data_IF_794355820461
#
_entry.id   IF_794355820461
#
_cell.length_a   1.000
_cell.length_b   1.000
_cell.length_c   1.000
_cell.angle_alpha   90.00
_cell.angle_beta   90.00
_cell.angle_gamma   90.00
#
_symmetry.space_group_name_H-M   'P 1'
#
loop_
_entity.id
_entity.type
_entity.pdbx_description
1 polymer ?
#
# COMPACT_ATOMS: atom_id res chain seq x y z
N UNK A 1 22.93 16.28 17.98
CA UNK A 1 22.49 16.69 16.81
C UNK A 1 23.56 17.26 15.90
N UNK A 2 23.56 17.01 14.83
CA UNK A 2 24.86 16.95 14.09
C UNK A 2 24.63 17.50 12.15
N UNK A 3 23.32 17.47 12.03
CA UNK A 3 22.71 17.81 10.65
C UNK A 3 22.38 18.87 10.20
N UNK A 4 22.36 20.19 10.70
CA UNK A 4 21.31 21.31 10.17
C UNK A 4 22.07 21.46 8.44
N UNK A 5 20.65 21.61 7.84
CA UNK A 5 21.41 21.66 6.39
C UNK A 5 20.27 22.94 6.22
N UNK A 6 20.89 23.72 4.66
CA UNK A 6 19.98 24.59 4.12
C UNK A 6 19.57 24.36 3.03
N UNK A 7 18.45 24.35 2.73
CA UNK A 7 17.73 24.11 1.23
C UNK A 7 17.45 25.69 0.57
N UNK A 8 17.13 25.60 -0.99
CA UNK A 8 16.88 26.93 -1.43
C UNK A 8 15.52 26.02 -2.11
N UNK A 9 13.94 26.79 -2.46
CA UNK A 9 13.20 26.41 -3.35
C UNK A 9 13.29 27.46 -4.73
N UNK A 10 13.45 26.94 -5.63
CA UNK A 10 13.16 28.33 -7.18
C UNK A 10 11.94 28.04 -7.59
N UNK A 11 10.72 29.07 -7.65
CA UNK A 11 9.44 28.44 -8.42
C UNK A 11 9.50 30.08 -9.23
N UNK A 12 8.68 29.61 -10.62
CA UNK A 12 8.61 30.57 -11.77
C UNK A 12 6.96 31.20 -11.72
N UNK A 13 6.76 29.93 -10.81
CA UNK A 13 4.91 29.98 -10.77
C UNK A 13 4.03 30.31 -9.52
N UNK A 14 4.83 29.56 -8.45
CA UNK A 14 4.16 30.01 -7.07
C UNK A 14 4.57 31.21 -6.28
N UNK A 15 4.20 31.73 -5.76
CA UNK A 15 4.93 33.37 -5.02
C UNK A 15 4.79 32.73 -3.60
N UNK A 16 4.04 32.02 -3.14
CA UNK A 16 3.77 31.39 -1.61
C UNK A 16 4.53 31.17 -1.24
N UNK A 17 5.93 31.23 -0.17
CA UNK A 17 6.66 30.34 0.04
C UNK A 17 6.30 29.06 1.14
N UNK A 18 5.08 29.20 1.47
CA UNK A 18 4.79 27.54 2.39
C UNK A 18 3.81 26.81 1.49
N UNK A 19 2.94 27.64 0.19
CA UNK A 19 2.44 26.99 -0.96
C UNK A 19 3.82 26.50 -1.63
N UNK A 20 4.59 26.93 -1.51
CA UNK A 20 5.96 26.60 -2.62
C UNK A 20 6.45 25.19 -2.03
N UNK A 21 6.67 25.20 -0.21
CA UNK A 21 7.01 24.17 0.42
C UNK A 21 6.41 23.36 0.33
N UNK A 22 4.27 23.47 0.38
CA UNK A 22 4.15 22.47 0.23
C UNK A 22 3.91 21.81 -0.69
N UNK A 23 4.19 21.91 -2.23
CA UNK A 23 3.60 21.40 -3.40
C UNK A 23 5.05 20.62 -3.28
N UNK A 24 6.56 21.63 -3.03
CA UNK A 24 7.46 20.24 -2.92
C UNK A 24 7.74 19.68 -1.78
N UNK A 25 7.12 18.92 -1.50
CA UNK A 25 6.66 18.60 0.19
C UNK A 25 6.16 17.03 -0.68
N UNK A 26 4.56 17.59 -1.49
CA UNK A 26 4.13 16.90 -2.57
C UNK A 26 4.94 15.39 -3.39
N UNK A 27 6.37 16.14 -3.28
CA UNK A 27 7.13 15.26 -4.30
C UNK A 27 7.10 14.41 -3.21
N UNK A 28 7.55 14.12 -2.01
CA UNK A 28 8.17 12.72 -1.07
C UNK A 28 6.62 12.19 -1.24
N UNK A 29 5.54 12.40 -1.70
CA UNK A 29 4.25 11.53 -1.78
C UNK A 29 4.46 10.63 -3.06
N UNK A 30 4.97 11.64 -4.11
CA UNK A 30 5.63 10.65 -5.32
C UNK A 30 7.19 9.49 -5.53
N UNK A 31 7.30 10.36 -4.70
CA UNK A 31 8.57 9.21 -4.22
C UNK A 31 8.40 8.31 -3.31
N UNK A 32 7.14 8.26 -2.51
CA UNK A 32 7.45 7.24 -1.68
C UNK A 32 6.23 6.14 -2.69
N UNK A 33 5.39 6.59 -3.52
CA UNK A 33 4.65 5.73 -4.50
C UNK A 33 5.43 4.86 -5.17
N UNK A 34 6.79 5.90 -5.86
CA UNK A 34 7.73 5.14 -6.61
C UNK A 34 8.98 4.04 -5.54
N UNK A 35 8.55 4.27 -4.72
CA UNK A 35 9.50 3.50 -3.59
C UNK A 35 8.59 2.24 -3.32
N UNK A 36 7.14 1.95 -3.27
CA UNK A 36 6.41 1.24 -3.04
C UNK A 36 6.39 0.33 -4.21
N UNK A 37 6.16 1.10 -5.59
CA UNK A 37 6.41 0.16 -6.65
C UNK A 37 7.66 -0.32 -6.77
N UNK A 38 8.97 -0.13 -6.42
CA UNK A 38 10.03 -0.34 -6.67
C UNK A 38 10.20 -1.66 -5.79
N UNK A 39 9.61 -1.57 -4.45
CA UNK A 39 10.19 -2.71 -3.24
C UNK A 39 8.89 -3.57 -2.98
N UNK A 40 7.70 -2.90 -2.72
CA UNK A 40 6.78 -3.54 -2.56
C UNK A 40 6.53 -4.36 -3.44
N UNK A 41 6.08 -4.07 -4.72
CA UNK A 41 5.31 -4.37 -5.84
C UNK A 41 6.33 -4.64 -6.59
N UNK A 42 7.24 -5.30 -6.01
CA UNK A 42 8.64 -5.94 -6.79
C UNK A 42 8.89 -5.63 -8.68
N UNK A 43 8.60 -4.05 -8.66
CA UNK A 43 9.06 -3.78 -10.02
C UNK A 43 10.40 -3.22 -10.25
N UNK A 44 11.49 -3.44 -9.56
CA UNK A 44 12.66 -3.29 -9.62
C UNK A 44 13.10 -3.73 -10.74
N UNK A 45 12.49 -5.03 -11.27
CA UNK A 45 12.91 -5.76 -12.67
C UNK A 45 11.79 -5.71 -13.55
N UNK A 46 11.70 -5.29 -14.69
CA UNK A 46 10.81 -4.71 -15.59
C UNK A 46 10.02 -6.19 -15.92
N UNK A 47 11.07 -7.77 -16.10
CA UNK A 47 10.73 -8.90 -16.50
C UNK A 47 9.40 -9.05 -17.29
N UNK A 48 9.46 -8.14 -18.75
CA UNK A 48 8.59 -8.24 -19.10
C UNK A 48 9.29 -8.03 -20.95
N UNK A 49 9.10 -8.97 -21.43
CA UNK A 49 9.84 -8.65 -22.97
C UNK A 49 9.41 -7.49 -24.45
N UNK A 50 7.81 -7.05 -23.47
CA UNK A 50 7.51 -6.44 -24.83
C UNK A 50 6.83 -5.07 -23.74
N UNK A 51 6.61 -4.14 -24.37
CA UNK A 51 6.86 -2.34 -24.16
C UNK A 51 5.19 -2.83 -23.80
N UNK A 52 4.12 -3.51 -24.30
CA UNK A 52 2.43 -4.30 -23.96
C UNK A 52 2.53 -4.67 -23.01
N UNK A 53 3.39 -5.29 -22.39
CA UNK A 53 3.59 -6.57 -21.44
C UNK A 53 3.93 -4.98 -20.02
N UNK A 54 5.11 -4.13 -20.32
CA UNK A 54 5.01 -3.39 -19.82
C UNK A 54 4.00 -2.36 -18.80
N UNK A 55 3.12 -1.77 -20.29
CA UNK A 55 2.32 -0.99 -20.28
C UNK A 55 1.10 -1.76 -19.16
N UNK A 56 0.83 -3.22 -19.73
CA UNK A 56 0.03 -3.92 -18.75
C UNK A 56 0.26 -4.08 -17.41
N UNK A 57 2.11 -4.59 -17.13
CA UNK A 57 2.29 -4.43 -15.61
C UNK A 57 2.15 -3.22 -14.71
N UNK A 58 2.73 -1.75 -15.29
CA UNK A 58 2.03 -0.45 -14.68
C UNK A 58 0.98 -0.53 -14.17
N UNK A 59 -0.16 -0.62 -15.29
CA UNK A 59 -1.50 -0.70 -14.95
C UNK A 59 -2.00 -1.59 -13.84
N UNK A 60 -1.75 -2.60 -13.72
CA UNK A 60 -2.11 -3.64 -13.01
C UNK A 60 -1.17 -2.47 -11.30
N UNK A 61 0.14 -2.29 -11.11
CA UNK A 61 0.70 -1.54 -10.01
C UNK A 61 0.27 -0.39 -9.23
N UNK A 62 -0.48 0.30 -10.88
CA UNK A 62 -1.67 1.36 -10.39
C UNK A 62 -2.18 0.86 -9.40
N UNK A 63 -2.97 0.07 -10.08
CA UNK A 63 -4.38 -0.26 -8.96
C UNK A 63 -3.49 -0.94 -7.77
N UNK A 64 -2.99 -1.59 -8.14
CA UNK A 64 -2.27 -2.48 -6.09
C UNK A 64 -1.73 -1.10 -5.51
N UNK A 65 -1.11 0.07 -5.97
CA UNK A 65 -1.12 1.52 -4.89
C UNK A 65 -2.42 1.99 -4.58
N UNK A 66 -3.68 1.28 -5.55
CA UNK A 66 -4.72 2.31 -4.55
C UNK A 66 -4.80 1.39 -4.22
N UNK A 67 -5.20 0.07 -3.56
CA UNK A 67 -4.97 -0.64 -2.54
C UNK A 67 -4.58 -0.63 -1.52
N UNK A 68 -3.08 -0.46 -1.97
CA UNK A 68 -1.79 -0.33 -0.60
C UNK A 68 -2.70 1.10 -0.06
N UNK A 69 -2.61 1.99 -0.64
CA UNK A 69 -3.26 3.37 -0.22
C UNK A 69 -4.20 3.56 0.54
N UNK A 70 -5.17 2.77 0.12
CA UNK A 70 -6.26 2.49 1.19
C UNK A 70 -6.68 1.85 2.29
N UNK A 71 -5.74 0.65 2.65
CA UNK A 71 -5.29 -0.30 3.92
C UNK A 71 -4.08 0.63 4.47
N UNK A 72 -3.57 1.25 3.42
CA UNK A 72 -2.56 2.26 4.84
C UNK A 72 -3.26 3.03 5.44
N UNK A 73 -4.13 3.94 5.12
CA UNK A 73 -5.50 4.98 5.43
C UNK A 73 -5.65 4.16 6.88
N UNK A 74 -6.65 3.30 6.19
CA UNK A 74 -7.36 2.48 7.23
C UNK A 74 -6.83 1.53 8.57
N UNK A 75 -5.30 1.60 8.15
CA UNK A 75 -4.14 1.39 9.70
C UNK A 75 -3.77 2.48 9.94
N UNK A 76 -4.20 3.68 9.04
CA UNK A 76 -3.53 4.87 10.22
C UNK A 76 -5.21 5.46 11.04
N UNK A 77 -6.00 5.42 10.48
CA UNK A 77 -7.47 5.74 11.24
C UNK A 77 -7.70 4.79 12.50
N UNK A 78 -6.98 3.45 12.15
CA UNK A 78 -7.24 2.49 13.46
C UNK A 78 -6.03 2.71 14.52
N UNK A 79 -5.18 3.18 14.29
CA UNK A 79 -3.94 3.13 14.90
C UNK A 79 -2.92 2.11 14.55
N UNK A 80 -3.23 1.37 14.00
CA UNK A 80 -2.75 0.09 14.02
C UNK A 80 -0.71 -0.03 13.87
N UNK A 81 -0.33 1.36 13.43
CA UNK A 81 0.95 1.00 12.94
C UNK A 81 1.81 0.98 14.47
N UNK A 82 1.04 1.20 15.48
CA UNK A 82 1.76 1.14 16.90
C UNK A 82 1.96 -0.43 16.96
N UNK A 83 1.40 -1.65 16.22
CA UNK A 83 1.25 -2.84 16.46
C UNK A 83 1.91 -3.43 15.46
N UNK A 84 1.41 -3.17 13.93
CA UNK A 84 1.40 -3.66 12.99
C UNK A 84 2.43 -3.25 12.09
N UNK A 85 3.17 -3.23 10.93
CA UNK A 85 3.43 -3.21 9.84
C UNK A 85 2.61 -3.19 8.77
N UNK A 86 2.38 -2.38 7.22
CA UNK A 86 1.16 -3.38 6.66
C UNK A 86 1.73 -4.38 5.75
N UNK A 87 2.61 -4.79 5.66
CA UNK A 87 3.56 -5.69 5.45
C UNK A 87 3.02 -7.24 6.19
N UNK A 88 2.92 -6.92 7.54
CA UNK A 88 3.01 -7.49 8.49
C UNK A 88 1.18 -7.72 8.78
N UNK A 89 0.08 -7.12 8.28
CA UNK A 89 -1.22 -6.72 8.08
C UNK A 89 -1.53 -8.13 6.92
N UNK A 90 -0.92 -7.70 5.58
CA UNK A 90 -0.96 -8.40 4.19
C UNK A 90 -0.68 -9.73 4.65
N UNK A 91 0.50 -10.06 5.56
CA UNK A 91 0.69 -11.23 5.59
C UNK A 91 -0.12 -12.24 6.25
N UNK A 92 -0.46 -11.57 7.48
CA UNK A 92 -1.56 -12.32 8.53
C UNK A 92 -2.69 -12.78 7.77
N UNK A 93 -3.21 -11.94 7.01
CA UNK A 93 -4.17 -11.56 6.39
C UNK A 93 -4.61 -12.85 4.96
N UNK A 94 -3.26 -13.05 4.60
CA UNK A 94 -3.02 -14.13 3.43
C UNK A 94 -2.71 -15.19 4.22
N UNK A 95 -2.76 -15.55 4.85
CA UNK A 95 -2.41 -16.87 5.43
C UNK A 95 -4.79 -17.57 5.62
N UNK A 96 -5.53 -16.84 5.47
CA UNK A 96 -6.75 -17.35 5.46
C UNK A 96 -6.84 -18.10 4.18
N UNK A 97 -7.54 -19.11 3.98
CA UNK A 97 -7.09 -19.66 2.83
C UNK A 97 -8.95 -19.93 2.84
N UNK A 98 -9.46 -20.56 1.47
CA UNK A 98 -10.89 -20.89 1.24
C UNK A 98 -10.59 -22.33 -0.15
N UNK A 99 -11.47 -23.25 0.51
CA UNK A 99 -10.76 -24.54 -0.04
C UNK A 99 -12.13 -24.44 -1.51
N UNK A 100 -11.89 -24.85 -2.10
CA UNK A 100 -13.16 -25.57 -3.38
C UNK A 100 -12.27 -26.88 -3.34
N UNK A 101 -13.27 -27.58 -3.39
CA UNK A 101 -13.39 -29.13 -4.09
C UNK A 101 -14.55 -29.31 -5.47
N UNK A 102 -13.86 -29.93 -6.23
CA UNK A 102 -14.89 -30.32 -7.48
C UNK A 102 -16.06 -31.04 -6.58
N UNK A 103 -17.44 -31.06 -7.07
CA UNK A 103 -18.53 -31.40 -6.39
C UNK A 103 -18.97 -31.36 -5.25
N UNK A 104 -17.98 -30.63 -4.38
CA UNK A 104 -18.05 -30.04 -3.10
C UNK A 104 -18.27 -29.12 -2.82
N UNK A 105 -19.10 -28.11 -1.70
CA UNK A 105 -18.82 -26.89 -1.81
C UNK A 105 -17.66 -25.94 -1.39
N UNK A 106 -17.89 -24.61 -0.95
CA UNK A 106 -16.52 -23.78 -0.48
C UNK A 106 -16.77 -24.33 1.10
N UNK A 107 -15.02 -24.46 1.27
CA UNK A 107 -15.05 -23.97 2.87
C UNK A 107 -13.56 -23.12 3.14
N UNK A 108 -14.27 -22.47 3.79
CA UNK A 108 -13.11 -21.38 4.43
C UNK A 108 -12.15 -21.97 5.41
N UNK A 109 -10.93 -21.73 5.68
CA UNK A 109 -10.56 -22.02 6.80
C UNK A 109 -10.67 -21.55 7.98
N UNK A 110 -10.24 -21.85 9.00
CA UNK A 110 -10.40 -21.26 10.63
C UNK A 110 -9.68 -19.58 10.77
N UNK A 111 -11.03 -18.79 10.53
CA UNK A 111 -10.29 -16.90 10.78
C UNK A 111 -9.99 -16.82 12.12
N UNK A 112 -8.75 -16.82 12.29
CA UNK A 112 -8.21 -16.36 14.46
C UNK A 112 -9.29 -15.57 14.90
N UNK A 113 -9.10 -15.29 16.10
CA UNK A 113 -9.82 -14.18 16.85
C UNK A 113 -8.85 -12.74 16.45
N UNK A 114 -7.39 -12.67 16.41
CA UNK A 114 -6.26 -11.82 15.76
C UNK A 114 -6.95 -11.31 13.95
N UNK A 115 -6.92 -12.63 13.16
CA UNK A 115 -7.94 -12.15 12.33
C UNK A 115 -8.97 -10.65 11.88
N UNK A 116 -10.05 -11.65 12.45
CA UNK A 116 -11.37 -10.76 12.96
C UNK A 116 -11.14 -9.83 13.36
N UNK A 117 -10.33 -9.55 14.87
CA UNK A 117 -9.82 -8.09 15.39
C UNK A 117 -9.25 -6.99 14.19
N UNK A 118 -8.74 -7.57 13.04
CA UNK A 118 -7.78 -6.78 12.18
C UNK A 118 -9.17 -6.23 10.90
N UNK A 119 -9.58 -7.57 10.55
CA UNK A 119 -10.79 -7.21 9.61
C UNK A 119 -11.58 -6.14 10.27
N UNK A 120 -11.84 -5.83 11.53
CA UNK A 120 -12.87 -4.99 11.91
C UNK A 120 -12.08 -4.07 12.31
N UNK A 121 -10.93 -3.83 12.58
CA UNK A 121 -10.01 -2.71 12.58
C UNK A 121 -10.41 -2.00 11.58
N UNK A 122 -9.71 -2.67 10.25
CA UNK A 122 -10.06 -2.07 8.91
C UNK A 122 -10.95 -1.70 8.43
N UNK A 123 -12.23 -2.20 9.40
CA UNK A 123 -13.63 -1.57 8.79
C UNK A 123 -14.24 -2.50 7.83
N UNK A 124 -13.98 -3.58 7.25
CA UNK A 124 -14.57 -4.91 6.88
C UNK A 124 -14.57 -6.05 7.48
N UNK A 125 -15.96 -6.81 7.42
CA UNK A 125 -16.77 -7.46 8.13
C UNK A 125 -15.55 -9.25 7.62
N UNK A 126 -15.43 -9.64 8.63
CA UNK A 126 -14.71 -10.80 9.05
C UNK A 126 -15.46 -11.72 7.99
N UNK A 127 -14.46 -12.93 6.68
CA UNK A 127 -15.13 -13.50 6.28
C UNK A 127 -16.00 -14.83 6.66
N UNK A 128 -17.21 -15.20 6.48
CA UNK A 128 -17.90 -15.84 6.64
C UNK A 128 -18.88 -16.57 5.56
N UNK A 129 -18.96 -17.92 5.36
CA UNK A 129 -19.31 -19.15 4.95
C UNK A 129 -21.32 -18.57 5.06
#
# INVERSE_FOLDING_TARGET
VRNYGYFALLSNEVNDPFEALSLYRSKDVVEKAFGNLKERLNFRRMQVSSELSLNGKLFVEFIALIYLSYVKKKMQDAELFNQWTLQGVLDELDTIELFESPGHGRLLGEVTTKQKELYEALGVAPPSL
#
